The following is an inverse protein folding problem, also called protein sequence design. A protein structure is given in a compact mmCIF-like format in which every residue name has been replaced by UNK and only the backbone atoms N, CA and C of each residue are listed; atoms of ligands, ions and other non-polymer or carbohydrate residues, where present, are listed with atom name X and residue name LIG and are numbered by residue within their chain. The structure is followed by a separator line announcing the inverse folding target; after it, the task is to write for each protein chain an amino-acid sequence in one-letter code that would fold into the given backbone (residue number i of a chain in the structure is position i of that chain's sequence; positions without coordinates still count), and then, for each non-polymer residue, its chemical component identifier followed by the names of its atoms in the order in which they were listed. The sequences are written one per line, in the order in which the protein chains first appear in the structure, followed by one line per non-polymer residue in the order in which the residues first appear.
data_IF_082475015660
#
_entry.id   IF_082475015660
#
_cell.length_a   1.000
_cell.length_b   1.000
_cell.length_c   1.000
_cell.angle_alpha   90.00
_cell.angle_beta   90.00
_cell.angle_gamma   90.00
#
_symmetry.space_group_name_H-M   'P 1'
#
loop_
_entity.id
_entity.type
_entity.pdbx_description
1 polymer ?
#
# COMPACT_ATOMS: atom_id res chain seq x y z
N UNK A 1 -8.66 -32.75 14.66
CA UNK A 1 -7.40 -33.09 14.47
C UNK A 1 -6.99 -32.30 13.36
N UNK A 2 -6.25 -31.41 13.26
CA UNK A 2 -5.90 -30.40 12.46
C UNK A 2 -4.68 -31.12 10.93
N UNK A 3 -5.45 -31.39 9.95
CA UNK A 3 -4.34 -31.99 9.18
C UNK A 3 -3.79 -31.23 8.43
N UNK A 4 -2.25 -31.98 8.61
CA UNK A 4 -0.40 -31.20 8.75
C UNK A 4 -0.48 -31.22 7.22
N UNK A 5 -0.79 -30.46 6.40
CA UNK A 5 -0.75 -30.36 5.23
C UNK A 5 -1.03 -29.00 4.61
N UNK A 6 -2.21 -28.35 4.62
CA UNK A 6 -2.31 -27.30 3.60
C UNK A 6 -1.85 -26.09 4.30
N UNK A 7 -1.51 -25.41 2.96
CA UNK A 7 -0.30 -23.92 2.69
C UNK A 7 -0.78 -23.20 4.23
N UNK A 8 0.66 -23.01 4.66
CA UNK A 8 0.91 -21.94 5.97
C UNK A 8 0.80 -20.32 5.59
N UNK A 9 -0.82 -20.00 5.35
CA UNK A 9 -0.85 -18.51 5.38
C UNK A 9 -1.50 -17.87 5.72
N UNK A 10 -1.90 -18.48 7.19
CA UNK A 10 -2.90 -17.88 8.29
C UNK A 10 -2.11 -18.72 9.19
N UNK A 11 -1.99 -17.51 10.81
CA UNK A 11 -1.77 -18.22 12.15
C UNK A 11 -2.66 -19.63 12.58
N UNK A 12 -1.91 -20.84 13.16
CA UNK A 12 -3.07 -21.24 13.56
C UNK A 12 -3.56 -20.89 14.98
N UNK A 13 -4.75 -21.43 15.68
CA UNK A 13 -5.54 -20.92 16.77
C UNK A 13 -5.13 -22.39 18.04
N UNK A 14 -3.66 -22.03 18.63
CA UNK A 14 -3.06 -22.59 19.74
C UNK A 14 -3.77 -22.44 20.71
N UNK A 15 -3.98 -21.21 20.97
CA UNK A 15 -4.14 -21.08 22.71
C UNK A 15 -2.84 -19.92 22.87
N UNK A 16 -3.10 -18.58 24.11
CA UNK A 16 -2.35 -18.55 24.62
C UNK A 16 -1.03 -19.12 25.87
N UNK A 17 -1.43 -20.42 25.85
CA UNK A 17 -0.12 -20.64 26.71
C UNK A 17 0.41 -22.29 25.64
N UNK A 18 0.70 -21.83 24.29
CA UNK A 18 1.42 -22.55 23.65
C UNK A 18 2.86 -21.78 23.47
N UNK A 19 3.86 -22.94 23.51
CA UNK A 19 5.20 -21.98 24.02
C UNK A 19 5.66 -22.02 22.39
N UNK A 20 4.96 -22.05 21.07
CA UNK A 20 5.58 -21.87 19.35
C UNK A 20 5.05 -20.57 19.42
N UNK A 21 5.87 -19.89 18.60
CA UNK A 21 5.35 -18.37 18.27
C UNK A 21 5.15 -18.50 16.56
N UNK A 22 4.08 -17.61 16.65
CA UNK A 22 3.70 -17.85 14.95
C UNK A 22 3.36 -16.19 14.45
N UNK A 23 4.00 -16.06 12.74
CA UNK A 23 3.65 -14.77 12.26
C UNK A 23 2.29 -15.33 11.92
N UNK A 24 1.67 -13.53 11.54
CA UNK A 24 -0.35 -13.67 11.11
C UNK A 24 -0.06 -14.57 10.01
N UNK A 25 1.02 -14.66 9.11
CA UNK A 25 0.83 -15.51 7.96
C UNK A 25 0.88 -17.22 8.17
N UNK A 26 1.05 -17.62 9.47
CA UNK A 26 1.04 -18.76 9.73
C UNK A 26 2.45 -19.22 9.90
N UNK A 27 3.73 -18.22 9.58
CA UNK A 27 5.35 -19.15 9.83
C UNK A 27 5.83 -18.97 11.19
N UNK A 28 6.40 -20.33 11.63
CA UNK A 28 6.50 -20.77 13.02
C UNK A 28 7.77 -19.43 13.02
N UNK A 29 7.72 -18.71 13.80
CA UNK A 29 9.26 -18.19 14.78
C UNK A 29 10.30 -19.27 16.02
N UNK A 30 11.49 -19.82 15.01
CA UNK A 30 12.06 -20.29 16.07
C UNK A 30 12.91 -19.75 17.05
N UNK A 31 13.16 -20.18 18.13
CA UNK A 31 13.60 -19.47 19.46
C UNK A 31 14.99 -18.82 19.02
N UNK A 32 15.99 -19.54 18.10
CA UNK A 32 17.12 -18.67 17.57
C UNK A 32 17.17 -19.35 16.38
N UNK A 33 17.61 -17.98 15.53
CA UNK A 33 18.22 -18.66 13.96
C UNK A 33 19.49 -18.70 13.71
N UNK A 34 19.96 -19.45 12.75
CA UNK A 34 21.63 -19.68 12.46
C UNK A 34 22.31 -19.98 11.45
N UNK A 35 23.30 -20.01 10.99
CA UNK A 35 23.87 -20.35 9.84
C UNK A 35 22.99 -20.73 8.82
N UNK A 36 22.72 -22.25 9.50
CA UNK A 36 21.60 -23.69 8.90
C UNK A 36 20.28 -22.82 8.80
N UNK A 37 19.68 -21.90 8.60
CA UNK A 37 18.56 -20.89 8.41
C UNK A 37 18.73 -20.01 7.47
N UNK A 38 19.93 -20.24 6.93
CA UNK A 38 20.11 -18.85 5.75
C UNK A 38 20.04 -19.89 4.33
N UNK A 39 19.36 -19.07 3.48
CA UNK A 39 18.98 -19.83 1.67
C UNK A 39 20.47 -20.21 1.12
N UNK A 40 20.11 -21.45 0.75
CA UNK A 40 22.00 -21.85 0.32
C UNK A 40 22.39 -20.68 -0.33
N UNK A 41 21.78 -19.87 -1.26
CA UNK A 41 22.27 -18.92 -2.52
C UNK A 41 22.32 -17.87 -1.75
N UNK A 42 22.55 -17.04 -0.63
CA UNK A 42 21.86 -15.78 -0.20
C UNK A 42 22.71 -14.82 -0.69
N UNK A 43 24.05 -14.76 -1.18
CA UNK A 43 24.82 -13.81 -1.73
C UNK A 43 24.08 -13.30 -3.36
N UNK A 44 23.49 -14.12 -4.20
CA UNK A 44 22.64 -14.18 -5.46
C UNK A 44 21.70 -13.74 -4.90
N UNK A 45 20.65 -14.09 -3.76
CA UNK A 45 19.20 -13.80 -3.58
C UNK A 45 19.15 -12.43 -2.88
N UNK A 46 20.16 -11.56 -2.37
CA UNK A 46 20.57 -10.28 -2.37
C UNK A 46 21.08 -9.62 -2.89
N UNK A 47 21.86 -9.97 -3.58
CA UNK A 47 22.16 -9.02 -4.66
C UNK A 47 22.82 -7.54 -4.45
N UNK A 48 23.32 -6.87 -5.44
CA UNK A 48 23.70 -5.32 -5.11
C UNK A 48 22.44 -4.66 -4.99
N UNK A 49 22.35 -3.03 -4.05
CA UNK A 49 21.36 -2.53 -3.82
C UNK A 49 20.85 -1.86 -5.28
N UNK A 50 19.50 -1.72 -5.53
CA UNK A 50 19.61 -1.15 -6.96
C UNK A 50 19.80 -2.13 -8.29
N UNK A 51 20.22 -3.52 -8.28
CA UNK A 51 21.12 -4.39 -9.43
C UNK A 51 19.81 -5.30 -8.83
N UNK A 52 19.57 -6.16 -9.98
CA UNK A 52 18.58 -7.87 -9.79
C UNK A 52 19.23 -8.37 -8.69
N UNK A 53 18.23 -9.05 -8.10
CA UNK A 53 16.89 -9.05 -7.82
C UNK A 53 16.06 -8.46 -7.46
N UNK A 54 16.80 -6.85 -6.94
CA UNK A 54 16.39 -6.21 -6.20
C UNK A 54 15.66 -6.07 -4.39
N UNK A 55 16.22 -7.33 -4.35
CA UNK A 55 15.70 -7.94 -2.59
C UNK A 55 16.30 -6.46 -1.77
N UNK A 56 17.57 -5.71 -1.66
CA UNK A 56 18.15 -4.62 -0.94
C UNK A 56 17.62 -3.44 -1.07
N UNK A 57 16.27 -3.01 -2.51
CA UNK A 57 16.51 -1.81 -2.82
C UNK A 57 16.69 -1.73 -4.10
N UNK A 58 15.10 -0.59 -4.36
CA UNK A 58 15.29 -0.21 -5.91
C UNK A 58 16.16 0.42 -6.63
N UNK A 59 16.77 1.22 -5.90
CA UNK A 59 18.00 2.47 -6.20
C UNK A 59 19.18 2.24 -5.08
N UNK A 60 20.48 2.34 -6.00
CA UNK A 60 21.97 1.95 -5.14
C UNK A 60 22.01 2.62 -3.93
N UNK A 61 21.69 3.66 -3.71
CA UNK A 61 22.35 4.87 -2.94
C UNK A 61 20.73 4.59 -1.71
N UNK A 62 19.34 4.59 -2.18
CA UNK A 62 18.20 4.81 -1.64
C UNK A 62 18.33 6.04 -0.59
N UNK A 63 17.65 6.23 0.58
CA UNK A 63 17.88 6.91 1.21
C UNK A 63 19.03 7.77 1.74
N UNK A 64 19.95 8.13 1.23
CA UNK A 64 21.09 8.63 1.65
C UNK A 64 20.83 9.26 0.60
N UNK A 65 20.59 8.89 -0.78
CA UNK A 65 20.66 10.33 -2.03
C UNK A 65 19.60 10.80 -1.47
N UNK A 66 18.25 10.89 -1.60
CA UNK A 66 17.12 11.03 -1.05
C UNK A 66 16.06 10.28 -0.19
N UNK A 67 15.79 11.45 0.83
CA UNK A 67 15.00 10.47 1.80
C UNK A 67 13.45 9.95 0.72
N UNK A 68 12.40 9.42 1.51
CA UNK A 68 11.12 8.50 0.85
C UNK A 68 10.01 10.32 0.45
N UNK A 69 9.10 10.20 -0.59
CA UNK A 69 8.36 11.46 -0.01
C UNK A 69 7.43 10.92 0.89
N UNK A 70 7.31 11.93 1.88
CA UNK A 70 6.43 12.06 2.79
C UNK A 70 5.13 12.83 2.85
N UNK A 71 4.07 12.05 2.16
CA UNK A 71 2.67 12.34 2.18
C UNK A 71 2.01 12.13 3.42
N UNK A 72 0.98 12.89 3.31
CA UNK A 72 -0.67 12.58 3.85
C UNK A 72 -1.38 12.23 3.52
N UNK A 73 -2.57 11.35 3.71
CA UNK A 73 -3.74 11.02 3.24
C UNK A 73 -4.52 12.45 3.66
N UNK A 74 -4.55 12.88 2.70
CA UNK A 74 -5.90 14.16 2.99
C UNK A 74 -6.70 14.64 1.69
N UNK A 75 -7.74 14.90 2.35
CA UNK A 75 -8.67 15.53 1.67
C UNK A 75 -10.40 15.17 2.35
N UNK A 76 -11.53 16.14 2.53
CA UNK A 76 -12.52 16.48 3.44
C UNK A 76 -13.18 17.40 2.83
N UNK A 77 -14.46 17.47 3.61
CA UNK A 77 -15.36 18.37 2.91
C UNK A 77 -15.10 18.89 1.61
N UNK A 78 -15.42 20.40 1.67
CA UNK A 78 -15.36 20.71 -0.05
C UNK A 78 -14.06 20.93 -0.73
N UNK A 79 -13.61 20.91 -2.02
CA UNK A 79 -12.21 21.73 -2.41
C UNK A 79 -11.68 22.67 -1.99
N UNK A 80 -12.39 23.62 -1.55
CA UNK A 80 -11.53 24.59 -0.85
C UNK A 80 -11.14 24.16 0.77
N UNK A 81 -11.68 24.01 1.44
CA UNK A 81 -11.16 23.00 2.67
C UNK A 81 -10.18 21.62 2.58
N UNK A 82 -9.89 21.29 1.66
CA UNK A 82 -8.84 20.38 1.39
C UNK A 82 -8.05 21.18 0.59
N UNK A 83 -7.96 22.54 0.29
CA UNK A 83 -7.04 22.99 -0.67
C UNK A 83 -5.93 23.54 0.24
N UNK A 84 -7.08 24.28 1.24
CA UNK A 84 -6.59 24.82 2.61
C UNK A 84 -5.25 23.98 3.53
N UNK A 85 -6.09 22.89 3.32
CA UNK A 85 -5.10 21.49 3.82
C UNK A 85 -4.12 21.28 3.12
N UNK A 86 -3.81 21.22 2.34
CA UNK A 86 -2.55 20.78 0.59
C UNK A 86 -1.75 21.83 1.52
N UNK A 87 -2.22 23.23 1.30
CA UNK A 87 -0.93 24.18 1.50
C UNK A 87 -0.64 24.03 3.55
N UNK A 88 -1.30 24.12 4.13
CA UNK A 88 -0.65 23.65 5.19
C UNK A 88 -0.06 22.42 5.06
N UNK A 89 0.10 21.61 4.52
CA UNK A 89 0.66 20.29 4.84
C UNK A 89 1.98 20.54 3.83
N UNK A 90 1.65 21.30 2.55
CA UNK A 90 3.56 21.51 2.04
C UNK A 90 4.28 22.59 2.83
N UNK A 91 3.50 23.36 3.56
CA UNK A 91 3.87 24.74 4.27
C UNK A 91 5.08 23.50 5.64
N UNK A 92 4.64 22.73 6.61
CA UNK A 92 4.68 21.68 6.96
C UNK A 92 6.17 20.92 6.95
N UNK A 93 6.59 20.70 5.47
CA UNK A 93 7.40 19.50 4.72
C UNK A 93 6.80 18.57 4.08
N UNK A 94 5.65 18.29 4.25
CA UNK A 94 5.23 17.42 3.42
C UNK A 94 6.02 17.61 1.74
N UNK A 95 6.29 16.36 1.10
CA UNK A 95 7.18 16.27 0.13
C UNK A 95 6.47 16.44 -1.17
N UNK A 96 4.82 15.72 -1.01
CA UNK A 96 4.33 15.29 -2.23
C UNK A 96 2.46 15.23 -1.70
N UNK A 97 1.49 15.44 -2.17
CA UNK A 97 -0.08 15.42 -1.96
C UNK A 97 -0.54 13.72 -1.99
N UNK A 98 -1.50 13.43 -1.34
CA UNK A 98 -2.15 12.20 -1.18
C UNK A 98 -4.08 12.65 -1.44
N UNK A 99 -4.57 12.99 -2.51
CA UNK A 99 -5.57 13.05 -2.60
C UNK A 99 -6.92 12.25 -2.09
N UNK A 100 -7.77 12.34 -0.93
CA UNK A 100 -8.50 11.32 -0.50
C UNK A 100 -9.83 12.39 -1.38
N UNK A 101 -10.73 11.50 -1.92
CA UNK A 101 -12.19 11.52 -2.92
C UNK A 101 -13.05 10.95 -1.72
N UNK A 102 -14.10 11.61 -1.79
CA UNK A 102 -15.07 10.83 -0.81
C UNK A 102 -16.30 10.11 -2.08
N UNK A 103 -16.85 9.31 -0.87
CA UNK A 103 -17.31 8.31 -1.55
C UNK A 103 -18.11 8.80 -2.79
N UNK A 104 -18.88 9.39 -2.93
CA UNK A 104 -19.89 10.06 -4.42
C UNK A 104 -18.68 9.94 -5.43
N UNK A 105 -18.00 10.15 -5.20
CA UNK A 105 -16.90 10.79 -6.10
C UNK A 105 -16.35 9.19 -7.07
N UNK A 106 -16.33 8.62 -5.54
CA UNK A 106 -15.30 7.52 -5.97
C UNK A 106 -16.08 6.26 -6.84
N UNK A 107 -17.49 6.82 -6.71
CA UNK A 107 -18.45 5.55 -7.46
C UNK A 107 -19.03 6.70 -8.79
N UNK A 108 -18.65 7.59 -9.05
CA UNK A 108 -19.12 8.79 -10.28
C UNK A 108 -20.04 9.19 -9.99
N UNK A 109 -20.44 9.41 -9.09
CA UNK A 109 -22.06 10.21 -8.50
C UNK A 109 -21.57 11.86 -8.35
N UNK A 110 -22.52 12.83 -8.77
CA UNK A 110 -22.38 14.34 -8.53
C UNK A 110 -23.14 14.35 -7.00
N UNK A 111 -22.57 15.15 -6.48
CA UNK A 111 -23.23 15.41 -4.82
C UNK A 111 -24.44 15.53 -4.99
N UNK A 112 -24.89 16.07 -5.79
CA UNK A 112 -26.62 16.60 -6.08
C UNK A 112 -27.42 15.14 -6.19
N UNK A 113 -27.17 13.83 -6.47
CA UNK A 113 -27.83 13.09 -6.74
C UNK A 113 -27.87 12.71 -5.10
N UNK A 114 -29.50 12.43 -5.25
CA UNK A 114 -30.42 11.52 -3.80
C UNK A 114 -29.34 10.85 -3.23
N UNK A 115 -29.24 9.84 -3.99
CA UNK A 115 -27.91 8.55 -3.04
C UNK A 115 -27.06 8.84 -2.41
N UNK A 116 -26.68 10.15 -2.44
CA UNK A 116 -25.18 10.96 -2.07
C UNK A 116 -25.18 11.79 -0.28
N UNK A 117 -26.51 11.64 -0.06
CA UNK A 117 -27.09 12.04 0.84
C UNK A 117 -26.36 12.08 2.44
N UNK A 118 -25.72 12.50 3.01
CA UNK A 118 -24.97 12.03 4.12
C UNK A 118 -23.56 11.81 3.63
N UNK A 119 -22.99 11.46 2.79
CA UNK A 119 -21.75 11.19 2.08
C UNK A 119 -21.05 11.98 1.79
N UNK A 120 -21.44 13.16 0.66
CA UNK A 120 -20.64 14.15 0.39
C UNK A 120 -19.59 14.63 1.17
N UNK A 121 -18.63 14.86 0.84
CA UNK A 121 -17.12 15.21 1.73
C UNK A 121 -16.89 14.69 2.83
N UNK A 122 -17.46 13.78 2.93
CA UNK A 122 -17.66 13.15 4.61
C UNK A 122 -16.23 12.04 5.03
N UNK A 123 -15.49 11.56 3.37
CA UNK A 123 -14.48 10.91 3.97
C UNK A 123 -13.47 10.69 2.84
N UNK A 124 -13.87 12.44 2.10
CA UNK A 124 -12.56 12.76 1.27
C UNK A 124 -13.54 14.28 0.68
N UNK A 125 -12.63 14.46 0.00
CA UNK A 125 -13.03 15.70 -1.39
C UNK A 125 -14.16 15.23 -1.88
N UNK A 126 -15.19 16.31 -2.01
CA UNK A 126 -16.30 15.92 -3.24
C UNK A 126 -15.83 16.59 -4.65
N UNK A 127 -15.42 15.90 -5.64
CA UNK A 127 -14.95 16.59 -6.94
C UNK A 127 -16.17 16.52 -8.29
N UNK A 128 -17.15 17.18 -8.53
CA UNK A 128 -18.33 16.63 -9.18
C UNK A 128 -17.62 17.66 -10.84
N UNK A 129 -16.79 18.65 -10.66
CA UNK A 129 -16.50 19.09 -11.99
C UNK A 129 -14.92 19.76 -12.10
N UNK A 130 -14.81 20.34 -12.92
CA UNK A 130 -13.51 21.12 -13.49
C UNK A 130 -13.45 22.23 -12.39
N UNK A 131 -14.47 22.74 -12.03
CA UNK A 131 -14.05 24.04 -11.12
C UNK A 131 -13.92 23.42 -9.57
N UNK A 132 -14.38 22.47 -9.08
CA UNK A 132 -14.10 21.51 -7.82
C UNK A 132 -12.49 21.41 -7.88
N UNK A 133 -11.81 20.75 -9.33
CA UNK A 133 -10.88 20.44 -9.22
C UNK A 133 -9.56 21.59 -9.56
N UNK A 134 -9.80 22.78 -10.44
CA UNK A 134 -9.41 24.05 -9.87
C UNK A 134 -9.16 24.60 -8.25
N UNK A 135 -10.19 24.82 -7.86
CA UNK A 135 -10.07 25.02 -6.55
C UNK A 135 -9.43 24.19 -5.82
N UNK A 136 -9.55 22.82 -5.66
CA UNK A 136 -8.44 21.90 -5.08
C UNK A 136 -7.47 22.67 -5.09
N UNK A 137 -6.53 22.80 -6.40
CA UNK A 137 -5.23 23.12 -6.55
C UNK A 137 -4.80 24.81 -6.68
N UNK A 138 -5.83 25.35 -6.06
CA UNK A 138 -5.72 26.59 -6.36
C UNK A 138 -4.22 27.20 -5.68
N UNK A 139 -3.00 27.72 -6.38
CA UNK A 139 -1.96 28.54 -5.71
C UNK A 139 -0.98 26.93 -5.42
N UNK A 140 -1.36 25.76 -6.16
CA UNK A 140 -0.23 24.37 -6.03
C UNK A 140 0.64 24.53 -7.43
N UNK A 141 1.80 24.54 -6.78
CA UNK A 141 2.59 24.68 -8.37
C UNK A 141 2.58 22.81 -8.86
N UNK A 142 1.87 22.24 -9.73
CA UNK A 142 1.84 21.16 -10.02
C UNK A 142 3.21 20.57 -11.24
N UNK A 143 4.11 21.56 -11.59
CA UNK A 143 5.28 21.13 -11.80
C UNK A 143 6.41 20.58 -10.66
N UNK A 144 5.71 21.31 -9.53
CA UNK A 144 7.24 21.04 -8.46
C UNK A 144 6.56 19.77 -7.49
N UNK A 145 5.27 19.47 -7.27
CA UNK A 145 4.53 18.40 -6.26
C UNK A 145 3.73 17.68 -7.20
N UNK A 146 4.19 16.48 -6.73
CA UNK A 146 3.48 15.51 -7.43
C UNK A 146 2.81 15.07 -6.53
N UNK A 147 1.14 14.26 -7.36
CA UNK A 147 0.19 14.36 -6.70
C UNK A 147 0.01 12.86 -6.52
N UNK A 148 -0.73 12.19 -5.50
CA UNK A 148 -1.44 10.75 -5.68
C UNK A 148 -2.78 10.88 -5.64
N UNK A 149 -3.65 10.08 -6.55
CA UNK A 149 -5.09 10.44 -6.35
C UNK A 149 -5.49 9.16 -5.93
N UNK A 150 -6.33 8.64 -4.74
CA UNK A 150 -6.77 7.43 -4.52
C UNK A 150 -8.02 7.45 -5.24
N UNK A 151 -7.90 7.03 -6.68
CA UNK A 151 -9.27 7.16 -7.19
C UNK A 151 -9.11 5.88 -8.17
N UNK A 152 -10.05 5.04 -8.70
CA UNK A 152 -10.52 3.89 -8.97
C UNK A 152 -11.19 3.73 -10.35
N UNK A 153 -12.95 3.41 -10.03
CA UNK A 153 -13.31 3.10 -11.54
C UNK A 153 -13.55 4.39 -12.18
N UNK A 154 -13.64 6.14 -11.81
CA UNK A 154 -13.06 7.25 -12.33
C UNK A 154 -12.28 7.70 -12.54
N UNK A 155 -11.02 7.09 -12.39
CA UNK A 155 -9.45 7.60 -12.94
C UNK A 155 -9.46 8.39 -13.82
N UNK A 156 -9.97 8.01 -15.37
CA UNK A 156 -9.84 8.35 -15.95
C UNK A 156 -10.45 9.80 -16.08
N UNK A 157 -11.25 10.12 -15.76
CA UNK A 157 -11.91 11.14 -15.72
C UNK A 157 -11.07 12.51 -14.79
N UNK A 158 -10.92 12.07 -13.46
CA UNK A 158 -10.20 12.59 -12.63
C UNK A 158 -8.95 13.37 -12.99
N UNK A 159 -7.98 11.95 -13.41
CA UNK A 159 -6.96 12.46 -14.35
C UNK A 159 -7.06 13.23 -15.00
N UNK A 160 -7.58 13.52 -15.98
CA UNK A 160 -8.03 14.60 -17.26
C UNK A 160 -8.73 15.69 -16.54
N UNK A 161 -9.14 16.02 -15.79
CA UNK A 161 -9.64 17.15 -15.01
C UNK A 161 -8.17 17.76 -13.82
N UNK A 162 -7.30 17.17 -13.89
CA UNK A 162 -6.07 17.29 -13.02
C UNK A 162 -5.47 17.58 -14.70
N UNK A 163 -5.06 17.33 -15.30
CA UNK A 163 -4.16 17.28 -16.81
C UNK A 163 -4.66 18.74 -17.09
N UNK A 164 -6.43 18.88 -17.34
CA UNK A 164 -6.75 20.56 -17.83
C UNK A 164 -6.10 21.75 -16.66
N UNK A 165 -6.30 21.58 -15.50
CA UNK A 165 -5.77 22.25 -14.57
C UNK A 165 -4.30 22.42 -14.37
N UNK A 166 -3.53 21.57 -15.12
CA UNK A 166 -1.98 21.84 -15.08
C UNK A 166 -2.33 22.51 -16.53
N UNK A 167 -2.72 22.26 -17.42
CA UNK A 167 -2.42 23.66 -18.51
C UNK A 167 -2.61 24.71 -18.37
N UNK A 168 -4.41 24.92 -17.57
CA UNK A 168 -4.37 26.53 -17.36
C UNK A 168 -3.69 26.99 -16.56
N UNK A 169 -2.34 26.47 -15.61
CA UNK A 169 -1.62 26.66 -14.55
C UNK A 169 -0.27 26.77 -15.55
N UNK A 170 -0.21 26.64 -17.19
CA UNK A 170 1.09 26.93 -17.57
C UNK A 170 1.83 25.68 -17.38
N UNK A 171 1.39 24.32 -16.83
CA UNK A 171 2.21 22.93 -16.83
C UNK A 171 2.21 22.16 -17.61
N UNK A 172 3.27 21.99 -18.70
CA UNK A 172 3.22 21.29 -20.20
C UNK A 172 2.43 19.89 -19.45
N UNK A 173 1.72 18.84 -20.06
CA UNK A 173 1.25 17.42 -19.68
C UNK A 173 2.30 16.56 -19.11
N UNK A 174 3.40 16.58 -20.18
CA UNK A 174 4.57 15.94 -20.31
C UNK A 174 5.81 16.40 -18.74
N UNK A 175 5.33 17.47 -18.47
CA UNK A 175 5.93 18.10 -16.74
C UNK A 175 5.08 17.65 -15.54
N UNK A 176 3.98 16.84 -15.73
CA UNK A 176 2.57 16.73 -14.91
C UNK A 176 3.30 15.54 -13.82
N UNK A 177 3.29 14.99 -12.65
CA UNK A 177 4.29 13.89 -11.67
C UNK A 177 2.96 13.48 -10.68
N UNK A 178 2.59 12.38 -10.48
CA UNK A 178 1.53 11.74 -10.12
C UNK A 178 1.33 10.37 -10.24
N UNK A 179 0.14 9.70 -9.46
CA UNK A 179 -0.13 8.41 -9.31
C UNK A 179 -1.30 8.62 -9.05
N UNK A 180 -2.31 8.08 -10.38
CA UNK A 180 -3.49 7.67 -10.01
C UNK A 180 -3.45 6.20 -9.55
N UNK A 181 -4.37 5.60 -8.29
CA UNK A 181 -4.34 4.59 -7.52
C UNK A 181 -5.00 3.53 -8.99
N UNK A 182 -6.42 3.61 -9.59
CA UNK A 182 -6.64 3.17 -11.09
C UNK A 182 -6.25 1.11 -10.54
N UNK A 183 -6.05 1.06 -9.75
CA UNK A 183 -6.33 -0.49 -9.17
C UNK A 183 -7.75 -1.46 -9.08
N UNK A 184 -8.62 -1.92 -9.83
CA UNK A 184 -10.21 -1.60 -9.79
C UNK A 184 -10.23 -3.24 -9.14
N UNK A 185 -9.33 -4.62 -9.51
CA UNK A 185 -9.40 -6.16 -8.58
C UNK A 185 -9.36 -5.56 -7.81
N UNK A 186 -8.59 -4.67 -6.96
CA UNK A 186 -8.66 -4.74 -5.01
C UNK A 186 -9.81 -3.96 -4.74
N UNK A 187 -10.82 -3.49 -5.78
CA UNK A 187 -11.98 -2.93 -5.26
C UNK A 187 -13.33 -4.28 -5.34
N UNK A 188 -13.11 -5.17 -6.12
CA UNK A 188 -13.82 -6.28 -6.25
C UNK A 188 -13.97 -7.50 -4.93
N UNK A 189 -12.07 -7.17 -4.64
CA UNK A 189 -11.91 -8.28 -3.55
C UNK A 189 -11.96 -8.15 -1.90
N UNK A 190 -11.66 -6.44 -1.88
CA UNK A 190 -11.91 -6.16 -0.70
C UNK A 190 -12.57 -4.96 -0.36
N UNK A 191 -12.45 -4.12 -1.04
CA UNK A 191 -13.13 -2.33 -0.49
C UNK A 191 -14.52 -2.51 -1.17
N UNK A 192 -14.93 -2.78 -2.40
CA UNK A 192 -16.33 -2.62 -2.49
C UNK A 192 -16.80 -1.55 -3.66
N UNK A 193 -15.90 -0.34 -3.88
CA UNK A 193 -16.32 0.62 -5.05
C UNK A 193 -15.96 0.10 -5.98
N UNK A 194 -16.83 0.22 -7.19
CA UNK A 194 -16.95 -0.74 -8.34
C UNK A 194 -18.02 -0.16 -8.89
N UNK A 195 -17.72 0.42 -10.34
CA UNK A 195 -18.94 0.69 -11.03
C UNK A 195 -19.45 0.12 -12.13
N UNK A 196 -18.11 -0.85 -12.77
CA UNK A 196 -18.47 -2.12 -14.32
C UNK A 196 -18.24 -3.08 -13.80
N UNK A 197 -18.48 -4.28 -14.68
CA UNK A 197 -17.81 -5.65 -14.44
C UNK A 197 -16.68 -5.33 -14.85
N UNK A 198 -16.13 -6.38 -13.80
CA UNK A 198 -14.20 -6.57 -14.01
C UNK A 198 -13.84 -6.40 -15.23
N UNK A 199 -14.28 -6.86 -16.52
CA UNK A 199 -13.18 -7.12 -17.52
C UNK A 199 -13.65 -6.01 -18.25
N UNK A 200 -14.68 -4.75 -18.35
CA UNK A 200 -15.02 -3.34 -18.38
C UNK A 200 -14.08 -2.46 -17.98
N UNK A 201 -13.58 -2.70 -16.52
CA UNK A 201 -13.18 -1.81 -16.03
C UNK A 201 -11.53 -2.25 -15.90
N UNK A 202 -11.14 -3.69 -16.08
CA UNK A 202 -9.31 -3.68 -16.44
C UNK A 202 -8.95 -2.89 -17.75
N UNK A 203 -10.27 -3.19 -18.63
CA UNK A 203 -10.08 -2.56 -20.13
C UNK A 203 -9.83 -0.92 -19.77
N UNK A 204 -10.77 -0.45 -18.53
CA UNK A 204 -10.31 0.98 -18.69
C UNK A 204 -9.35 1.70 -17.90
N UNK A 205 -8.70 0.49 -17.09
CA UNK A 205 -7.39 1.10 -16.38
C UNK A 205 -6.20 0.62 -17.63
N UNK A 206 -6.17 -0.11 -18.48
CA UNK A 206 -5.35 -0.09 -19.82
C UNK A 206 -5.23 0.78 -20.74
N UNK A 207 -6.62 1.32 -20.87
CA UNK A 207 -6.84 2.40 -22.10
C UNK A 207 -5.92 3.95 -20.93
N UNK A 208 -6.06 3.90 -20.00
CA UNK A 208 -5.06 4.91 -18.87
C UNK A 208 -3.74 4.66 -18.87
N UNK A 209 -3.42 3.53 -19.10
CA UNK A 209 -2.04 3.10 -19.33
C UNK A 209 -1.33 3.78 -20.72
N UNK A 210 -2.02 3.06 -22.03
CA UNK A 210 -1.81 3.81 -23.11
C UNK A 210 -1.78 5.35 -23.45
N UNK A 211 -3.08 5.98 -22.62
CA UNK A 211 -2.91 7.57 -22.63
C UNK A 211 -1.74 8.14 -22.07
N UNK A 212 -1.64 8.33 -21.00
CA UNK A 212 -0.02 8.13 -20.31
C UNK A 212 0.52 8.59 -20.52
N UNK A 213 1.13 7.25 -21.37
CA UNK A 213 2.73 6.84 -22.51
C UNK A 213 2.63 8.02 -23.00
N UNK A 214 1.49 7.99 -23.64
CA UNK A 214 1.62 9.28 -25.44
C UNK A 214 1.44 10.90 -24.54
N UNK A 215 0.96 10.96 -23.61
CA UNK A 215 0.48 12.49 -22.85
C UNK A 215 1.16 13.07 -21.82
N UNK A 216 1.18 11.98 -20.74
CA UNK A 216 1.93 12.27 -19.34
C UNK A 216 2.77 11.10 -18.85
N UNK A 217 4.03 11.17 -19.43
CA UNK A 217 4.89 10.10 -19.55
C UNK A 217 5.66 9.80 -18.11
N UNK A 218 5.60 11.15 -17.50
CA UNK A 218 6.04 10.68 -16.17
C UNK A 218 5.09 10.39 -14.70
N UNK A 219 3.86 10.22 -15.52
CA UNK A 219 2.58 9.67 -14.54
C UNK A 219 3.10 8.28 -13.92
N UNK A 220 2.93 7.95 -12.68
CA UNK A 220 2.73 6.31 -12.60
C UNK A 220 1.17 5.67 -12.97
N UNK A 221 0.65 4.97 -13.72
CA UNK A 221 -0.52 4.94 -14.12
C UNK A 221 -1.54 4.32 -13.14
N UNK A 222 -0.61 3.19 -12.37
CA UNK A 222 -1.96 2.49 -11.37
C UNK A 222 -0.98 2.45 -10.12
N UNK A 223 -1.75 2.03 -9.12
CA UNK A 223 -0.67 2.30 -7.66
C UNK A 223 -1.82 0.51 -7.70
N UNK A 224 -0.99 -0.59 -7.78
CA UNK A 224 -1.60 -1.63 -7.72
C UNK A 224 -1.55 -2.30 -5.53
N UNK A 225 -2.99 -2.57 -5.02
CA UNK A 225 -2.83 -2.13 -3.76
C UNK A 225 -3.12 -3.65 -3.03
N UNK A 226 -2.27 -4.02 -2.22
CA UNK A 226 -2.45 -5.02 -1.59
C UNK A 226 -2.41 -4.19 0.12
N UNK A 227 -2.57 -2.81 0.52
CA UNK A 227 -2.99 -2.57 1.25
C UNK A 227 -4.08 -2.69 2.21
N UNK A 228 -5.54 -2.64 1.17
CA UNK A 228 -7.01 -2.96 1.18
C UNK A 228 -7.20 -4.26 1.93
N UNK A 229 -6.17 -5.58 1.18
CA UNK A 229 -6.18 -6.56 1.62
C UNK A 229 -6.10 -6.97 2.92
N UNK A 230 -4.82 -6.24 3.58
CA UNK A 230 -4.24 -6.15 4.68
C UNK A 230 -5.23 -5.21 5.81
N UNK A 231 -6.05 -4.22 5.61
CA UNK A 231 -7.07 -3.99 6.26
C UNK A 231 -8.19 -4.55 6.94
N UNK A 232 -8.68 -5.30 5.34
CA UNK A 232 -9.50 -6.48 5.97
C UNK A 232 -9.24 -7.81 6.34
N UNK A 233 -8.23 -7.99 6.52
CA UNK A 233 -7.33 -8.88 7.70
C UNK A 233 -6.63 -9.86 7.11
N UNK A 234 -6.34 -10.00 5.80
CA UNK A 234 -5.47 -10.83 5.52
C UNK A 234 -3.82 -11.05 6.10
N UNK A 235 -3.45 -11.75 5.71
CA UNK A 235 -2.02 -12.08 6.26
C UNK A 235 -0.86 -11.34 5.33
N UNK A 236 0.42 -11.34 5.78
CA UNK A 236 1.84 -10.69 4.79
C UNK A 236 1.59 -11.47 3.75
N UNK A 237 1.96 -12.29 4.11
CA UNK A 237 1.82 -13.78 2.92
C UNK A 237 0.65 -13.36 1.64
N UNK A 238 -0.08 -13.68 1.87
CA UNK A 238 -1.97 -13.35 1.35
C UNK A 238 -1.42 -11.68 0.41
N UNK A 239 -1.35 -10.69 1.06
CA UNK A 239 -0.79 -9.34 0.83
C UNK A 239 -0.21 -9.24 -0.29
N UNK A 240 1.46 -9.94 -0.42
CA UNK A 240 2.35 -10.00 -1.15
C UNK A 240 1.48 -10.89 -2.31
N UNK A 241 1.00 -12.02 -2.14
CA UNK A 241 0.38 -12.94 -3.06
C UNK A 241 -0.23 -12.57 -4.00
N UNK A 242 -1.44 -11.57 -3.11
CA UNK A 242 -2.91 -11.48 -4.18
C UNK A 242 -2.32 -10.13 -4.92
N UNK A 243 -1.36 -8.92 -4.00
CA UNK A 243 -1.11 -7.99 -4.71
C UNK A 243 0.05 -8.18 -6.35
N UNK A 244 0.32 -9.32 -6.39
CA UNK A 244 1.61 -9.39 -7.12
C UNK A 244 0.44 -10.16 -8.35
N UNK A 245 -0.17 -11.10 -8.36
CA UNK A 245 -1.31 -11.68 -8.46
C UNK A 245 -2.25 -11.07 -9.41
N UNK A 246 -2.43 -9.71 -9.31
CA UNK A 246 -3.41 -8.62 -9.04
C UNK A 246 -2.54 -7.87 -10.44
N UNK A 247 -1.22 -7.43 -10.31
CA UNK A 247 0.19 -7.40 -10.89
C UNK A 247 0.14 -7.46 -12.13
N UNK A 248 0.25 -9.34 -12.36
CA UNK A 248 0.54 -9.82 -13.34
C UNK A 248 -0.92 -9.55 -14.21
N UNK A 249 -1.97 -9.79 -14.06
CA UNK A 249 -3.34 -9.49 -14.91
C UNK A 249 -3.17 -8.53 -15.28
N UNK A 250 -2.71 -7.07 -14.63
CA UNK A 250 -2.76 -5.76 -15.50
C UNK A 250 -1.21 -5.95 -15.98
N UNK A 251 -0.73 -6.52 -16.51
CA UNK A 251 0.18 -6.30 -17.29
C UNK A 251 0.02 -7.39 -18.41
N UNK A 252 -0.72 -8.64 -18.06
CA UNK A 252 -1.00 -9.41 -19.15
C UNK A 252 -2.29 -8.48 -20.00
N UNK A 253 -2.97 -7.73 -19.32
CA UNK A 253 -4.11 -7.22 -19.81
C UNK A 253 -3.82 -5.90 -20.79
N UNK A 254 -2.83 -5.46 -20.39
CA UNK A 254 -1.61 -3.92 -21.05
C UNK A 254 -1.76 -4.49 -22.53
N UNK A 255 -0.53 -6.22 -22.53
CA UNK A 255 0.06 -6.53 -23.44
C UNK A 255 -1.00 -7.06 -24.42
N UNK A 256 -2.19 -8.12 -23.84
CA UNK A 256 -3.73 -8.12 -24.84
C UNK A 256 -4.06 -6.97 -25.61
N UNK A 257 -3.84 -6.06 -25.00
CA UNK A 257 -4.47 -4.61 -25.43
C UNK A 257 -3.44 -4.19 -26.60
N UNK A 258 -2.77 -4.80 -26.94
CA UNK A 258 -1.41 -4.31 -28.04
C UNK A 258 -0.27 -3.63 -27.24
N UNK A 259 0.44 -3.50 -25.95
CA UNK A 259 1.03 -2.56 -25.69
C UNK A 259 2.58 -2.68 -25.05
N UNK A 260 3.53 -2.48 -25.36
CA UNK A 260 4.90 -2.95 -24.76
C UNK A 260 5.07 -3.05 -24.06
N UNK A 261 5.71 -4.06 -23.10
CA UNK A 261 5.85 -4.31 -21.74
C UNK A 261 6.55 -3.21 -20.93
N UNK A 262 7.97 -3.15 -22.22
CA UNK A 262 9.03 -1.85 -21.17
C UNK A 262 8.57 -0.67 -21.32
N UNK A 263 7.24 -0.48 -22.09
CA UNK A 263 7.02 1.01 -22.55
C UNK A 263 5.92 1.74 -21.28
N UNK A 264 5.20 0.42 -20.65
CA UNK A 264 4.54 0.97 -19.78
C UNK A 264 4.52 0.45 -18.36
N UNK A 265 5.44 -0.59 -18.18
CA UNK A 265 5.98 -0.94 -16.47
C UNK A 265 7.09 -0.35 -15.94
N UNK A 266 7.76 0.20 -16.44
CA UNK A 266 8.59 1.39 -15.64
C UNK A 266 7.87 2.78 -15.10
N UNK A 267 6.37 2.66 -15.64
CA UNK A 267 5.40 3.33 -14.05
C UNK A 267 4.00 2.58 -13.49
N UNK A 268 4.38 1.34 -13.42
CA UNK A 268 3.60 0.82 -12.41
C UNK A 268 4.20 1.10 -10.93
N UNK A 269 3.51 1.27 -10.16
CA UNK A 269 3.60 1.36 -9.07
C UNK A 269 2.76 0.29 -7.59
N UNK A 270 2.77 0.08 -6.68
CA UNK A 270 2.68 -1.05 -5.57
C UNK A 270 2.20 0.09 -4.17
N UNK A 271 1.54 -0.36 -3.67
CA UNK A 271 0.74 -0.14 -2.06
C UNK A 271 0.67 -1.16 -1.52
N UNK A 272 1.52 -1.23 -0.32
CA UNK A 272 1.09 -1.87 0.80
C UNK A 272 1.19 -1.37 2.02
N UNK A 273 0.40 -2.13 3.07
CA UNK A 273 0.49 -1.88 4.44
C UNK A 273 1.34 -1.92 5.18
N UNK A 274 1.60 -1.02 6.18
CA UNK A 274 3.08 -1.57 7.11
C UNK A 274 2.46 -1.79 8.29
N UNK A 275 2.49 -2.86 8.95
CA UNK A 275 2.06 -3.88 10.19
C UNK A 275 2.81 -3.84 10.88
N UNK A 276 2.35 -3.93 12.66
CA UNK A 276 2.94 -3.83 13.39
C UNK A 276 3.66 -5.10 13.96
N UNK A 277 4.13 -5.85 13.05
CA UNK A 277 5.35 -6.69 12.88
C UNK A 277 6.56 -6.27 12.04
N UNK A 278 7.47 -5.54 12.69
CA UNK A 278 8.57 -5.06 12.08
C UNK A 278 9.34 -5.78 11.41
N UNK A 279 9.57 -7.52 11.57
CA UNK A 279 10.30 -8.16 11.08
C UNK A 279 9.69 -8.80 9.89
N UNK A 280 8.72 -9.18 9.98
CA UNK A 280 7.72 -9.60 9.09
C UNK A 280 7.61 -8.80 7.32
N UNK A 281 6.96 -7.40 8.25
CA UNK A 281 7.02 -6.38 6.94
C UNK A 281 8.41 -5.73 6.54
N UNK A 282 9.40 -5.88 6.95
CA UNK A 282 11.00 -5.78 6.45
C UNK A 282 11.06 -6.89 5.11
N UNK A 283 10.70 -8.16 5.69
CA UNK A 283 10.91 -9.43 4.89
C UNK A 283 9.82 -9.12 3.66
N UNK A 284 8.77 -9.29 3.95
CA UNK A 284 7.49 -8.89 2.75
C UNK A 284 7.96 -7.85 2.06
N UNK A 285 8.58 -6.62 2.09
CA UNK A 285 8.90 -5.59 1.26
C UNK A 285 10.43 -6.27 0.06
N UNK A 286 11.13 -6.99 1.05
CA UNK A 286 12.22 -7.56 0.47
C UNK A 286 11.50 -8.81 -0.73
N UNK A 287 10.86 -9.74 -0.27
CA UNK A 287 10.61 -11.23 -0.59
C UNK A 287 9.34 -9.98 -1.88
N UNK A 288 8.53 -9.41 -1.72
CA UNK A 288 7.88 -8.97 -2.70
C UNK A 288 8.65 -7.93 -4.21
N UNK A 289 9.60 -7.30 -3.67
CA UNK A 289 10.67 -7.00 -4.47
C UNK A 289 11.26 -7.83 -5.82
N UNK A 290 12.03 -9.23 -4.76
CA UNK A 290 12.57 -10.28 -5.82
C UNK A 290 11.83 -10.89 -6.40
N UNK A 291 10.63 -11.04 -6.44
CA UNK A 291 9.46 -12.06 -6.92
C UNK A 291 8.95 -11.04 -8.11
N UNK A 292 8.85 -9.64 -7.99
CA UNK A 292 8.43 -9.09 -8.71
C UNK A 292 9.41 -8.53 -10.26
N UNK A 293 10.84 -8.79 -9.69
CA UNK A 293 11.59 -8.47 -10.86
C UNK A 293 11.86 -10.08 -11.49
N UNK A 294 11.54 -11.18 -11.12
CA UNK A 294 11.76 -12.37 -11.40
C UNK A 294 10.29 -12.30 -12.16
N UNK A 295 9.21 -12.12 -11.73
CA UNK A 295 7.88 -12.19 -12.64
C UNK A 295 8.00 -11.18 -14.15
N UNK A 296 8.63 -10.28 -13.86
CA UNK A 296 8.30 -9.04 -15.05
C UNK A 296 9.43 -9.90 -16.33
N UNK A 297 10.84 -9.94 -15.14
CA UNK A 297 12.07 -10.50 -16.53
C UNK A 297 11.65 -11.94 -16.81
N UNK A 298 11.27 -12.85 -16.62
CA UNK A 298 10.79 -14.37 -16.96
C UNK A 298 9.39 -14.75 -17.46
N UNK A 299 8.61 -14.31 -16.68
CA UNK A 299 7.52 -14.60 -17.27
C UNK A 299 6.79 -13.62 -18.41
N UNK A 300 7.20 -12.30 -18.45
CA UNK A 300 6.90 -11.64 -19.20
C UNK A 300 8.05 -11.30 -20.14
N UNK A 301 8.89 -11.96 -20.02
CA UNK A 301 10.18 -11.23 -21.00
C UNK A 301 11.08 -9.69 -21.38
N UNK A 302 10.30 -8.85 -19.74
CA UNK A 302 10.52 -7.25 -19.78
C UNK A 302 12.33 -7.62 -19.99
N UNK A 303 12.91 -6.42 -20.77
CA UNK A 303 14.55 -5.74 -21.14
C UNK A 303 14.82 -4.83 -20.27
N UNK A 304 13.72 -3.41 -20.27
CA UNK A 304 14.44 -2.80 -19.44
C UNK A 304 14.77 -2.96 -18.16
N UNK A 305 15.21 -2.66 -17.36
CA UNK A 305 15.66 -2.82 -16.01
C UNK A 305 14.63 -2.04 -14.76
N UNK A 306 14.08 -1.29 -15.30
CA UNK A 306 13.04 0.13 -14.96
C UNK A 306 11.78 -1.02 -15.01
N UNK A 307 11.58 -1.85 -15.62
CA UNK A 307 10.46 -3.00 -15.20
C UNK A 307 10.08 -3.25 -14.42
N UNK A 308 11.57 -3.95 -14.34
CA UNK A 308 11.58 -5.02 -12.94
C UNK A 308 11.65 -4.36 -11.34
N UNK A 309 11.54 -3.56 -11.19
CA UNK A 309 11.77 -2.56 -10.20
C UNK A 309 9.93 -2.27 -9.42
N UNK A 310 9.96 -2.89 -8.49
CA UNK A 310 8.80 -2.95 -7.47
C UNK A 310 8.89 -1.38 -7.02
N UNK A 311 8.27 -0.60 -7.03
CA UNK A 311 8.28 1.11 -6.83
C UNK A 311 6.77 0.84 -5.72
N UNK A 312 6.79 1.48 -4.45
CA UNK A 312 5.95 1.22 -3.88
C UNK A 312 5.39 2.22 -3.01
N UNK A 313 4.34 2.53 -2.25
CA UNK A 313 3.83 3.25 -1.16
C UNK A 313 3.72 2.63 -0.38
N UNK A 314 3.46 3.45 1.38
CA UNK A 314 3.12 2.35 1.92
C UNK A 314 2.90 3.37 2.71
N UNK A 315 1.54 2.89 3.54
CA UNK A 315 0.36 3.62 4.89
C UNK A 315 0.70 2.39 5.94
N UNK A 316 0.81 3.13 6.76
CA UNK A 316 0.84 2.12 7.86
C UNK A 316 -0.83 1.65 8.38
N UNK A 317 -0.82 0.45 9.07
CA UNK A 317 -1.76 -0.20 9.03
C UNK A 317 -3.18 0.15 10.05
N UNK A 318 -4.34 1.36 9.22
CA UNK A 318 -4.98 1.33 10.02
C UNK A 318 -5.62 0.63 10.90
N UNK A 319 -6.32 -0.47 10.85
CA UNK A 319 -6.87 -1.75 11.24
C UNK A 319 -5.94 -1.57 12.48
N UNK A 320 -4.92 -1.41 12.89
CA UNK A 320 -4.13 -2.18 14.40
C UNK A 320 -4.33 -1.03 15.07
N UNK A 321 -5.02 0.30 14.82
CA UNK A 321 -4.91 1.16 15.79
C UNK A 321 -6.55 1.39 16.39
N UNK A 322 -6.21 1.67 17.98
CA UNK A 322 -7.64 1.18 18.65
C UNK A 322 -8.31 2.54 19.35
N UNK A 323 -9.75 2.51 19.32
CA UNK A 323 -10.09 3.83 20.16
C UNK A 323 -9.58 4.04 21.43
N UNK A 324 -9.20 2.69 22.45
CA UNK A 324 -9.04 2.60 23.51
C UNK A 324 -7.56 2.91 24.11
N UNK A 325 -6.88 3.85 24.67
CA UNK A 325 -5.91 3.98 24.53
C UNK A 325 -5.56 5.00 23.86
N UNK A 326 -5.77 6.12 22.91
CA UNK A 326 -5.58 6.36 21.81
C UNK A 326 -3.79 6.54 21.29
N UNK A 327 -3.41 7.60 22.50
CA UNK A 327 -1.78 7.85 22.50
C UNK A 327 -0.87 6.52 22.13
N UNK A 328 -1.39 5.24 22.40
CA UNK A 328 -0.38 4.00 22.40
C UNK A 328 -0.49 4.04 20.76
N UNK A 329 -1.06 4.55 19.80
CA UNK A 329 -1.60 4.50 18.73
C UNK A 329 -0.12 5.34 17.91
N UNK A 330 0.39 6.09 18.26
CA UNK A 330 1.68 6.93 18.18
C UNK A 330 2.63 5.73 18.05
N UNK A 331 2.79 5.21 19.10
CA UNK A 331 3.99 4.11 19.14
C UNK A 331 3.92 2.94 18.06
N UNK A 332 2.36 2.93 17.51
CA UNK A 332 2.11 1.75 16.85
C UNK A 332 2.66 2.06 15.33
N UNK A 333 2.56 2.94 15.32
CA UNK A 333 2.76 4.44 13.89
C UNK A 333 4.03 4.44 13.75
N UNK A 334 4.44 4.80 14.36
CA UNK A 334 6.10 4.83 14.52
C UNK A 334 7.21 3.47 14.32
N UNK A 335 6.33 2.01 14.73
CA UNK A 335 6.66 0.69 14.48
C UNK A 335 6.73 0.81 13.08
N UNK A 336 5.86 0.93 12.74
CA UNK A 336 4.98 0.60 11.17
C UNK A 336 5.83 1.35 10.37
N UNK A 337 5.99 3.06 10.45
CA UNK A 337 6.65 3.90 9.94
C UNK A 337 8.31 3.14 9.61
N UNK A 338 8.74 2.86 10.84
CA UNK A 338 10.12 2.29 10.77
C UNK A 338 10.07 0.52 9.69
N UNK A 339 9.46 0.45 10.33
CA UNK A 339 9.61 -0.89 9.68
C UNK A 339 9.30 -1.13 7.61
N UNK A 340 8.36 -0.23 7.50
CA UNK A 340 8.26 0.54 6.02
C UNK A 340 9.74 1.41 5.26
N UNK A 341 10.25 1.89 6.07
CA UNK A 341 11.64 2.56 5.75
C UNK A 341 12.15 1.41 5.69
N UNK A 342 13.01 0.74 6.46
CA UNK A 342 13.79 -0.28 6.58
C UNK A 342 13.39 -1.22 5.57
N UNK A 343 12.35 -1.83 5.07
CA UNK A 343 11.80 -2.26 4.12
C UNK A 343 11.72 -1.23 2.80
N UNK A 344 12.52 -0.14 2.74
CA UNK A 344 12.63 0.14 1.27
C UNK A 344 11.29 0.92 0.61
N UNK A 345 10.69 1.52 1.09
CA UNK A 345 9.30 2.27 0.59
C UNK A 345 9.90 3.54 -0.25
N UNK A 346 9.12 3.90 -1.25
CA UNK A 346 9.15 5.29 -2.05
C UNK A 346 8.74 6.22 -1.58
N UNK A 347 7.46 6.25 -1.01
CA UNK A 347 6.27 6.95 -0.09
C UNK A 347 5.88 6.55 1.14
N UNK A 348 5.92 7.16 1.55
CA UNK A 348 4.64 6.67 3.21
C UNK A 348 3.83 7.87 3.49
N UNK A 349 2.96 7.42 4.01
CA UNK A 349 1.49 8.16 4.94
C UNK A 349 1.88 7.09 6.36
N UNK A 350 1.60 7.78 6.99
CA UNK A 350 1.44 7.65 8.50
C UNK A 350 0.23 7.80 9.28
N UNK A 351 -0.87 6.94 9.39
CA UNK A 351 -1.94 7.71 10.04
C UNK A 351 -1.70 8.35 11.10
N UNK A 352 -2.48 9.42 11.69
CA UNK A 352 -3.30 9.73 12.87
C UNK A 352 -3.06 8.76 13.64
N UNK A 353 -2.74 9.53 15.15
CA UNK A 353 -2.81 8.53 16.17
C UNK A 353 -4.76 8.60 16.69
N UNK A 354 -5.35 9.40 16.36
CA UNK A 354 -7.11 9.62 16.29
C UNK A 354 -7.46 9.06 15.22
N UNK A 355 -7.26 7.86 14.55
CA UNK A 355 -7.66 7.41 13.29
C UNK A 355 -8.77 6.56 13.52
N UNK A 356 -8.95 5.89 14.63
CA UNK A 356 -10.21 4.85 14.86
C UNK A 356 -11.13 5.84 15.25
N UNK A 357 -10.67 6.66 15.84
CA UNK A 357 -11.96 7.82 16.41
C UNK A 357 -12.78 8.66 15.47
N UNK A 358 -11.90 9.16 14.59
CA UNK A 358 -12.71 10.03 14.06
C UNK A 358 -11.49 10.48 13.24
N UNK A 359 -11.74 11.46 11.87
CA UNK A 359 -11.04 12.34 10.80
C UNK A 359 -9.89 13.15 11.54
N UNK A 360 -8.55 13.12 10.56
CA UNK A 360 -7.09 13.22 11.97
C UNK A 360 -7.25 14.69 11.91
N UNK A 361 -7.30 15.29 13.52
CA UNK A 361 -7.37 16.27 13.90
C UNK A 361 -6.02 17.41 12.97
N UNK A 362 -5.84 18.35 13.13
CA UNK A 362 -4.87 19.27 12.67
C UNK A 362 -3.45 18.87 13.43
N UNK A 363 -3.72 18.38 14.93
CA UNK A 363 -2.56 18.28 15.93
C UNK A 363 -2.35 16.77 16.03
N UNK A 364 -3.20 16.04 15.13
CA UNK A 364 -3.06 14.61 14.76
C UNK A 364 -2.20 14.29 13.52
N UNK A 365 -2.61 14.98 12.37
CA UNK A 365 -1.98 14.97 10.89
C UNK A 365 -0.46 15.83 11.49
N UNK A 366 -0.28 16.40 12.01
CA UNK A 366 0.79 17.63 12.24
C UNK A 366 2.10 15.93 12.92
N UNK A 367 1.60 15.35 13.64
CA UNK A 367 2.18 14.22 14.86
C UNK A 367 2.40 13.30 13.71
N UNK A 368 1.75 13.13 13.43
CA UNK A 368 1.86 11.94 11.76
C UNK A 368 2.93 12.12 10.93
N UNK A 369 2.88 13.32 10.86
CA UNK A 369 3.79 14.01 9.39
C UNK A 369 5.45 13.98 10.36
N UNK A 370 5.34 14.53 12.00
CA UNK A 370 6.97 14.20 12.68
C UNK A 370 7.41 13.03 12.91
N UNK A 371 6.59 12.54 12.88
CA UNK A 371 6.59 10.25 12.69
C UNK A 371 7.75 10.00 11.76
N UNK A 372 7.17 10.28 10.55
CA UNK A 372 8.00 10.18 9.54
C UNK A 372 9.21 11.24 9.68
N UNK A 373 9.65 12.02 9.97
CA UNK A 373 10.52 13.15 10.19
C UNK A 373 11.63 12.54 11.45
N UNK A 374 10.76 12.10 11.89
CA UNK A 374 12.06 11.47 13.37
C UNK A 374 12.70 10.42 12.77
N UNK A 375 11.65 9.67 12.37
CA UNK A 375 12.41 8.19 11.41
C UNK A 375 13.60 8.65 10.28
N UNK A 376 13.14 9.95 9.79
CA UNK A 376 13.90 10.11 8.73
C UNK A 376 15.78 10.76 9.36
N UNK A 377 15.50 11.69 10.32
CA UNK A 377 16.28 12.67 10.43
C UNK A 377 17.31 12.18 11.76
N UNK A 378 16.30 11.15 12.73
CA UNK A 378 17.20 10.89 14.17
C UNK A 378 17.21 9.45 14.68
N UNK A 379 16.56 8.66 13.94
CA UNK A 379 16.85 7.13 13.96
C UNK A 379 18.01 6.26 13.54
N UNK A 380 18.46 7.10 12.53
CA UNK A 380 19.83 6.27 11.43
C UNK A 380 19.17 5.64 10.75
N UNK A 381 17.73 4.93 10.66
CA UNK A 381 17.42 4.11 9.71
C UNK A 381 17.72 4.56 8.01
N UNK A 382 17.48 6.01 7.74
CA UNK A 382 18.09 6.60 6.49
C UNK A 382 19.52 6.29 5.95
N UNK A 383 20.42 6.46 7.08
CA UNK A 383 22.12 6.23 7.04
C UNK A 383 22.59 5.20 6.29
N UNK A 384 21.75 3.89 5.95
CA UNK A 384 22.36 2.80 4.77
C UNK A 384 21.30 2.42 4.64
N UNK A 385 21.99 1.54 3.43
CA UNK A 385 20.76 0.44 2.64
C UNK A 385 20.70 -0.32 3.20
N UNK A 386 19.37 -0.93 3.34
CA UNK A 386 18.74 -2.36 4.27
C UNK A 386 19.64 -2.87 5.18
N UNK A 387 19.26 -2.00 6.14
CA UNK A 387 19.75 -2.06 7.54
C UNK A 387 19.95 -3.47 8.21
N UNK A 388 18.54 -4.42 7.92
CA UNK A 388 18.46 -5.74 8.19
C UNK A 388 19.34 -7.01 7.22
N UNK A 389 19.93 -6.76 6.17
CA UNK A 389 20.72 -7.59 5.59
C UNK A 389 21.46 -8.27 6.08
N UNK A 390 21.44 -9.64 5.71
CA UNK A 390 22.44 -10.57 6.75
C UNK A 390 21.48 -11.26 7.90
N UNK A 391 20.80 -10.72 8.29
CA UNK A 391 20.03 -10.93 9.58
C UNK A 391 19.44 -12.29 9.67
N UNK A 392 19.74 -13.62 9.75
CA UNK A 392 19.68 -15.00 9.53
C UNK A 392 17.90 -14.78 9.87
N UNK A 393 17.36 -13.94 10.62
CA UNK A 393 15.94 -14.48 11.15
C UNK A 393 15.00 -13.62 9.98
N UNK A 394 15.79 -12.41 9.53
CA UNK A 394 15.01 -11.89 8.54
C UNK A 394 15.51 -13.14 6.94
N UNK A 395 16.59 -13.01 7.11
CA UNK A 395 16.65 -13.23 5.47
C UNK A 395 16.06 -14.79 5.43
N UNK A 396 15.46 -16.33 6.93
CA UNK A 396 14.89 -17.05 6.50
C UNK A 396 13.19 -16.46 6.24
N UNK A 397 12.86 -15.52 7.12
CA UNK A 397 11.60 -15.12 7.13
C UNK A 397 11.19 -14.52 5.78
N UNK A 398 12.55 -14.19 4.76
CA UNK A 398 11.95 -13.26 3.55
C UNK A 398 11.68 -14.19 2.70
N UNK A 399 12.83 -15.45 2.56
CA UNK A 399 12.27 -16.99 1.87
C UNK A 399 11.03 -17.69 2.08
N UNK A 400 10.60 -17.54 3.25
CA UNK A 400 9.34 -18.42 3.82
C UNK A 400 8.42 -17.59 3.28
N UNK A 401 7.90 -16.15 3.11
CA UNK A 401 7.17 -15.22 2.93
C UNK A 401 6.99 -15.37 1.17
N UNK A 402 7.90 -15.47 1.00
CA UNK A 402 8.23 -15.22 -0.80
C UNK A 402 7.77 -17.03 -1.23
N UNK A 403 8.37 -18.26 -0.69
CA UNK A 403 7.73 -19.61 -0.72
C UNK A 403 6.05 -20.01 -0.85
N UNK A 404 5.78 -19.08 0.08
CA UNK A 404 4.19 -18.96 0.48
C UNK A 404 3.22 -18.26 -0.49
N UNK A 405 4.18 -17.67 -1.07
CA UNK A 405 3.35 -16.22 -1.88
C UNK A 405 3.33 -16.66 -3.09
N UNK A 406 4.36 -17.73 -3.46
CA UNK A 406 4.71 -18.04 -4.56
C UNK A 406 3.41 -19.60 -4.76
N UNK A 407 3.57 -20.04 -4.03
CA UNK A 407 1.88 -21.46 -3.93
C UNK A 407 0.78 -20.62 -4.22
N UNK A 408 0.29 -19.34 -3.57
CA UNK A 408 -1.00 -18.93 -3.61
C UNK A 408 -0.78 -18.30 -5.04
N UNK A 409 0.07 -17.46 -5.36
CA UNK A 409 -0.22 -17.03 -6.89
C UNK A 409 -0.39 -18.16 -8.36
N UNK A 410 0.37 -19.06 -7.59
CA UNK A 410 -0.22 -20.44 -8.69
C UNK A 410 -1.49 -20.54 -8.62
N UNK A 411 -1.83 -21.06 -7.51
CA UNK A 411 -3.27 -21.15 -7.44
C UNK A 411 -4.05 -20.00 -7.88
N UNK A 412 -3.63 -18.83 -7.89
CA UNK A 412 -4.34 -17.88 -8.86
C UNK A 412 -4.60 -18.48 -9.80
N UNK A 413 -3.14 -18.53 -10.22
CA UNK A 413 -3.26 -18.65 -11.69
C UNK A 413 -3.49 -20.36 -12.26
N UNK A 414 -3.81 -21.05 -11.98
CA UNK A 414 -4.77 -22.56 -11.46
C UNK A 414 -6.06 -22.20 -11.83
N UNK A 415 -6.43 -20.96 -10.87
CA UNK A 415 -8.14 -20.77 -11.56
C UNK A 415 -8.11 -19.85 -12.45
N UNK A 416 -7.47 -19.44 -13.36
CA UNK A 416 -7.14 -18.51 -14.64
C UNK A 416 -7.33 -17.06 -14.60
N UNK A 417 -6.36 -16.86 -13.58
CA UNK A 417 -5.88 -15.45 -13.29
C UNK A 417 -6.87 -14.77 -12.08
N UNK A 418 -6.25 -13.31 -11.85
CA UNK A 418 -6.59 -12.95 -10.69
C UNK A 418 -8.28 -12.76 -10.65
N UNK A 419 -9.39 -11.97 -12.42
CA UNK A 419 -10.15 -11.81 -12.46
C UNK A 419 -11.34 -12.94 -12.36
N UNK A 420 -10.22 -14.47 -12.62
CA UNK A 420 -11.75 -15.33 -12.30
C UNK A 420 -11.02 -15.89 -11.13
N UNK A 421 -10.16 -15.46 -10.40
CA UNK A 421 -10.13 -15.64 -8.69
C UNK A 421 -10.12 -14.81 -7.37
N UNK A 422 -11.54 -13.68 -8.27
CA UNK A 422 -12.30 -12.79 -6.95
C UNK A 422 -12.65 -13.43 -5.82
N UNK A 423 -13.12 -14.46 -6.29
CA UNK A 423 -14.52 -14.82 -4.84
C UNK A 423 -13.01 -16.48 -3.90
N UNK A 424 -12.55 -17.08 -4.76
CA UNK A 424 -11.47 -17.60 -4.26
C UNK A 424 -10.16 -16.33 -3.24
N UNK A 425 -9.69 -15.30 -3.76
CA UNK A 425 -9.10 -14.12 -3.28
C UNK A 425 -9.78 -13.71 -1.73
N UNK A 426 -11.21 -13.12 -2.02
CA UNK A 426 -12.30 -13.09 -1.08
C UNK A 426 -12.16 -13.91 0.03
N UNK A 427 -12.44 -15.07 0.09
CA UNK A 427 -12.53 -16.62 1.02
C UNK A 427 -11.31 -16.74 1.60
N UNK A 428 -9.89 -16.74 1.28
CA UNK A 428 -8.74 -16.48 1.42
C UNK A 428 -8.67 -15.30 2.97
N UNK A 429 -8.98 -13.97 2.56
CA UNK A 429 -8.92 -12.94 3.49
C UNK A 429 -10.15 -13.25 4.52
N UNK A 430 -11.22 -13.62 4.42
CA UNK A 430 -12.52 -13.52 5.38
C UNK A 430 -11.80 -15.03 6.18
N UNK A 431 -11.16 -16.01 5.84
CA UNK A 431 -10.50 -16.75 6.87
C UNK A 431 -9.37 -16.28 7.52
N UNK A 432 -8.61 -15.50 6.81
CA UNK A 432 -7.21 -15.10 7.49
C UNK A 432 -8.22 -13.74 8.59
N UNK A 433 -9.37 -13.33 8.37
CA UNK A 433 -9.79 -12.29 9.77
C UNK A 433 -10.53 -13.04 10.50
N UNK A 434 -11.32 -13.69 10.32
CA UNK A 434 -11.63 -14.96 11.32
C UNK A 434 -10.48 -15.57 12.15
N UNK A 435 -9.79 -15.89 11.79
CA UNK A 435 -9.02 -16.50 12.08
C UNK A 435 -8.16 -15.81 13.50
N UNK A 436 -7.40 -14.57 12.56
CA UNK A 436 -7.48 -13.48 13.74
C UNK A 436 -8.53 -13.38 14.94
N UNK A 437 -9.56 -13.11 14.36
CA UNK A 437 -10.87 -12.86 15.39
C UNK A 437 -10.50 -14.23 16.69
N UNK A 438 -10.74 -14.90 16.23
CA UNK A 438 -10.66 -16.13 17.43
C UNK A 438 -9.23 -15.71 18.18
N UNK A 439 -8.34 -15.94 17.98
CA UNK A 439 -6.96 -15.99 18.39
C UNK A 439 -7.31 -15.09 19.50
N UNK A 440 -7.73 -13.88 19.08
CA UNK A 440 -7.63 -12.43 19.75
C UNK A 440 -8.80 -12.80 20.76
N UNK A 441 -9.85 -13.40 20.66
CA UNK A 441 -11.02 -13.87 21.58
C UNK A 441 -10.85 -15.00 22.71
N UNK A 442 -9.37 -15.47 22.32
CA UNK A 442 -9.24 -16.54 23.67
C UNK A 442 -7.22 -15.98 24.12
N UNK A 443 -7.38 -14.34 23.76
CA UNK A 443 -6.15 -14.22 24.53
C UNK A 443 -4.57 -14.45 23.67
N UNK A 444 -4.80 -15.19 22.49
CA UNK A 444 -3.26 -15.68 22.04
C UNK A 444 -2.74 -14.11 21.12
N UNK A 445 -3.57 -13.67 20.51
CA UNK A 445 -2.94 -12.43 19.92
C UNK A 445 -3.52 -11.02 21.08
N UNK A 446 -2.42 -10.83 21.71
CA UNK A 446 -2.94 -9.44 22.41
C UNK A 446 -2.42 -7.81 21.36
N UNK A 447 -3.34 -7.34 22.28
CA UNK A 447 -3.96 -6.03 21.58
C UNK A 447 -3.60 -5.04 22.80
N UNK A 448 -2.58 -4.07 23.09
CA UNK A 448 -2.28 -3.57 24.81
C UNK A 448 -3.19 -2.38 24.51
N UNK A 449 -3.82 -2.01 25.75
CA UNK A 449 -5.09 -1.50 26.05
C UNK A 449 -6.11 -1.79 25.85
N UNK A 450 -6.45 -3.34 25.08
CA UNK A 450 -7.70 -3.68 24.67
C UNK A 450 -8.18 -4.70 25.41
N UNK A 451 -7.30 -5.86 24.95
CA UNK A 451 -7.27 -7.14 26.09
C UNK A 451 -6.29 -7.44 26.99
N UNK A 452 -5.11 -6.31 27.01
CA UNK A 452 -4.33 -6.42 27.94
C UNK A 452 -3.77 -5.40 28.45
N UNK A 453 -3.62 -5.01 29.68
CA UNK A 453 -3.29 -3.19 30.30
C UNK A 453 -4.32 -2.74 29.99
N UNK A 454 -5.56 -3.19 30.34
CA UNK A 454 -7.22 -2.43 29.94
C UNK A 454 -7.19 -1.49 31.32
N UNK A 455 -7.13 -0.38 31.13
CA UNK A 455 -7.53 1.00 32.18
C UNK A 455 -9.49 1.36 32.02
N UNK A 456 -9.52 1.63 32.93
CA UNK A 456 -10.90 2.40 32.86
C UNK A 456 -10.68 3.75 32.15
N UNK A 457 -10.74 4.14 30.48
CA UNK A 457 -11.01 4.93 29.69
C UNK A 457 -11.38 6.09 30.92
N UNK A 458 -11.07 7.54 30.78
CA UNK A 458 -11.57 8.64 30.78
C UNK A 458 -12.61 9.14 30.02
N UNK A 459 -13.59 9.52 30.36
CA UNK A 459 -14.57 9.47 29.02
C UNK A 459 -14.03 10.29 27.90
N UNK A 460 -13.87 10.12 26.42
CA UNK A 460 -13.12 11.00 25.68
C UNK A 460 -14.56 12.09 25.76
N UNK A 461 -13.47 13.26 25.95
CA UNK A 461 -14.14 14.70 25.68
C UNK A 461 -15.35 14.71 24.36
N UNK A 462 -16.41 15.17 24.51
CA UNK A 462 -17.30 15.64 23.17
C UNK A 462 -16.26 15.99 21.84
#
# INVERSE_FOLDING_TARGET
MATTDEHRTIAPIVGPDDPRHFTDSGIEIKPLYADDDLPENLPQRLGEPGEYPYTRGVHRDMYRKQLWTMRQYAGYASAKESNERYHYLLEHGSTGLSMAFDLPTQLGLDSDDPRCLGEVGRTGVAIDSIDDMRVAFDGIPLDKVSTSMTINAPASVLLLLYELVGEEQGVPAEELRGTTQNDILKEYIARGNFIYPPEGAVRLTTDLFAYCKQRIPKWNTISISGYHFREKGCSAVQEVAFTLANGIAYVQAAIDAGLVVDEFAPRLAFFFNGHNNVFQEVAKFRAARRMWAEIMRERFGAKDERSWRLRFHTQTGGVTLTAQQPENNIVRVALQGFAAVCGGTQSLHTNGYDEALALPTERAAKIALRTQQIIGYESGAADTVDPFAGSYFVEALTEEIETSARELIAKVDELGGSVNAIDFMKNEIEESAFGYHERYRIDQDIVVGVNKFVEDDPEVPD
#
